data_IF_683932027113
#
_entry.id   IF_683932027113
#
_cell.length_a   1.000
_cell.length_b   1.000
_cell.length_c   1.000
_cell.angle_alpha   90.00
_cell.angle_beta   90.00
_cell.angle_gamma   90.00
#
_symmetry.space_group_name_H-M   'P 1'
#
loop_
_entity.id
_entity.type
_entity.pdbx_description
1 polymer ?
#
# COMPACT_ATOMS: atom_id res chain seq x y z
N UNK A 1 20.24 22.64 39.73
CA UNK A 1 19.34 22.25 39.08
C UNK A 1 19.23 22.50 37.31
N UNK A 2 19.96 23.02 36.91
CA UNK A 2 20.63 23.06 35.19
C UNK A 2 21.49 21.80 34.79
N UNK A 3 21.82 21.08 35.73
CA UNK A 3 22.76 19.82 35.67
C UNK A 3 21.52 18.58 35.49
N UNK A 4 20.52 18.42 35.93
CA UNK A 4 19.94 17.77 35.93
C UNK A 4 18.49 17.84 34.54
N UNK A 5 18.67 19.67 33.74
CA UNK A 5 18.28 19.59 32.15
C UNK A 5 19.16 19.19 31.21
N UNK A 6 20.76 19.66 31.66
CA UNK A 6 21.41 19.00 30.15
C UNK A 6 21.40 17.44 30.56
N UNK A 7 21.28 16.79 31.42
CA UNK A 7 21.26 15.31 31.46
C UNK A 7 19.86 14.16 31.07
N UNK A 8 19.07 15.31 30.91
CA UNK A 8 17.61 14.83 30.35
C UNK A 8 17.77 15.29 28.74
N UNK A 9 18.43 16.20 28.33
CA UNK A 9 18.66 16.62 27.17
C UNK A 9 19.79 15.86 26.38
N UNK A 10 21.02 15.10 26.98
CA UNK A 10 21.84 14.63 26.68
C UNK A 10 21.58 13.34 26.30
N UNK A 11 20.24 12.45 27.23
CA UNK A 11 19.72 10.98 26.92
C UNK A 11 18.73 11.31 25.96
N UNK A 12 17.89 12.01 25.67
CA UNK A 12 16.95 12.58 24.58
C UNK A 12 17.58 12.28 23.00
N UNK A 13 18.85 12.84 23.29
CA UNK A 13 19.46 13.31 21.80
C UNK A 13 20.16 11.71 21.65
N UNK A 14 20.51 11.53 22.31
CA UNK A 14 21.47 9.76 21.89
C UNK A 14 20.31 8.89 21.97
N UNK A 15 18.85 8.78 22.57
CA UNK A 15 17.76 8.57 22.07
C UNK A 15 17.55 8.59 20.76
N UNK A 16 17.35 9.52 20.35
CA UNK A 16 16.92 9.98 18.92
C UNK A 16 17.69 9.43 17.92
N UNK A 17 19.15 9.91 17.70
CA UNK A 17 20.43 9.30 17.07
C UNK A 17 20.33 7.46 16.82
N UNK A 18 20.19 6.95 18.29
CA UNK A 18 20.51 5.75 18.06
C UNK A 18 18.61 5.02 17.10
N UNK A 19 17.54 5.60 16.99
CA UNK A 19 16.35 5.28 16.69
C UNK A 19 16.11 5.74 15.14
N UNK A 20 17.11 6.56 14.66
CA UNK A 20 16.96 6.86 13.50
C UNK A 20 17.43 5.80 12.43
N UNK A 21 16.59 5.24 11.52
CA UNK A 21 16.87 4.57 10.50
C UNK A 21 16.48 5.13 9.21
N UNK A 22 17.74 5.18 8.60
CA UNK A 22 17.77 5.62 6.87
C UNK A 22 17.30 4.99 6.25
N UNK A 23 16.37 4.54 5.41
CA UNK A 23 15.90 3.72 3.93
C UNK A 23 16.72 4.43 3.34
N UNK A 24 17.94 4.67 2.70
CA UNK A 24 18.62 4.25 1.24
C UNK A 24 17.62 3.15 0.43
N UNK A 25 16.76 4.23 -0.45
CA UNK A 25 15.57 3.75 -1.38
C UNK A 25 16.48 2.62 -2.69
N UNK A 26 16.15 1.45 -2.73
CA UNK A 26 17.37 0.81 -3.60
C UNK A 26 16.35 0.65 -5.47
N UNK A 27 16.97 2.21 -6.21
CA UNK A 27 16.77 2.41 -7.76
C UNK A 27 17.00 1.35 -8.29
N UNK A 28 16.06 0.36 -8.33
CA UNK A 28 15.43 -1.20 -9.28
C UNK A 28 14.95 -0.26 -9.79
N UNK A 29 15.14 -0.54 -11.21
CA UNK A 29 14.19 -0.98 -12.44
C UNK A 29 12.93 -1.67 -12.18
N UNK A 30 11.83 -0.90 -12.57
CA UNK A 30 10.54 -1.71 -12.25
C UNK A 30 10.64 -2.62 -13.70
N UNK A 31 10.08 -3.75 -13.75
CA UNK A 31 9.90 -4.40 -14.84
C UNK A 31 8.57 -4.49 -15.44
N UNK A 32 8.78 -3.85 -16.95
CA UNK A 32 7.25 -3.16 -17.87
C UNK A 32 6.62 -4.84 -18.04
N UNK A 33 5.34 -4.54 -17.73
CA UNK A 33 4.55 -5.79 -17.88
C UNK A 33 3.49 -5.62 -19.33
N UNK A 34 4.15 -6.48 -20.48
CA UNK A 34 2.97 -6.14 -21.48
C UNK A 34 1.51 -5.81 -21.65
N UNK A 35 1.02 -5.44 -22.95
CA UNK A 35 -0.27 -4.59 -23.07
C UNK A 35 -1.05 -6.06 -23.84
N UNK A 36 -2.07 -6.60 -23.64
CA UNK A 36 -2.60 -7.82 -24.11
C UNK A 36 -4.17 -6.67 -24.64
N UNK A 37 -3.90 -6.53 -25.81
CA UNK A 37 -5.01 -6.32 -26.84
C UNK A 37 -5.81 -7.25 -27.57
N UNK A 38 -7.34 -7.52 -27.22
CA UNK A 38 -7.96 -8.39 -28.70
C UNK A 38 -9.19 -8.30 -28.53
N UNK A 39 -10.07 -7.62 -28.93
CA UNK A 39 -11.61 -7.87 -29.24
C UNK A 39 -11.34 -7.64 -30.79
N UNK A 40 -12.47 -8.47 -30.87
CA UNK A 40 -13.18 -8.08 -32.07
C UNK A 40 -14.96 -8.73 -31.96
N UNK A 41 -15.76 -7.54 -32.09
CA UNK A 41 -17.21 -7.89 -32.31
C UNK A 41 -17.93 -8.83 -33.38
N UNK A 42 -19.10 -9.42 -32.71
CA UNK A 42 -20.19 -9.66 -33.62
C UNK A 42 -20.39 -10.83 -34.38
N UNK A 43 -21.28 -11.68 -34.13
CA UNK A 43 -22.40 -12.29 -34.68
C UNK A 43 -22.45 -13.56 -35.40
N UNK A 44 -22.85 -15.18 -34.20
CA UNK A 44 -23.63 -15.58 -35.34
C UNK A 44 -24.79 -16.32 -33.39
N UNK A 45 -26.25 -17.25 -33.96
CA UNK A 45 -27.07 -17.13 -32.77
C UNK A 45 -26.38 -18.75 -32.63
N UNK A 46 -27.21 -18.74 -31.52
CA UNK A 46 -27.90 -20.31 -30.55
C UNK A 46 -27.95 -19.77 -29.34
N UNK A 47 -29.34 -20.62 -28.91
CA UNK A 47 -29.55 -19.98 -27.28
C UNK A 47 -29.61 -20.91 -26.96
N UNK A 48 -28.78 -21.18 -25.72
CA UNK A 48 -28.77 -22.40 -24.79
C UNK A 48 -28.32 -21.96 -23.14
N UNK A 49 -29.85 -21.65 -22.67
CA UNK A 49 -30.13 -22.28 -21.37
C UNK A 49 -29.45 -22.06 -20.21
N UNK A 50 -29.34 -21.19 -19.44
CA UNK A 50 -28.91 -21.00 -17.86
C UNK A 50 -27.56 -21.23 -17.47
N UNK A 51 -26.62 -20.24 -17.05
CA UNK A 51 -26.32 -19.86 -15.93
C UNK A 51 -25.40 -18.23 -15.37
N UNK A 52 -25.59 -17.47 -14.81
CA UNK A 52 -24.85 -16.37 -14.65
C UNK A 52 -23.48 -16.87 -13.65
N UNK A 53 -22.65 -16.74 -14.04
CA UNK A 53 -21.78 -14.82 -12.72
C UNK A 53 -20.90 -14.47 -13.68
N UNK A 54 -21.03 -13.47 -13.60
CA UNK A 54 -19.55 -12.26 -14.02
C UNK A 54 -18.13 -13.05 -13.64
N UNK A 55 -17.06 -13.17 -14.08
CA UNK A 55 -15.51 -12.69 -13.69
C UNK A 55 -15.12 -11.53 -14.37
N UNK A 56 -15.52 -10.36 -13.72
CA UNK A 56 -14.71 -9.22 -13.60
C UNK A 56 -12.92 -9.96 -12.80
N UNK A 57 -12.09 -10.10 -13.76
CA UNK A 57 -10.33 -9.80 -13.66
C UNK A 57 -9.64 -8.16 -13.87
N UNK A 58 -9.71 -7.27 -13.23
CA UNK A 58 -8.94 -6.27 -13.74
C UNK A 58 -7.65 -6.45 -12.96
N UNK A 59 -6.75 -6.95 -13.91
CA UNK A 59 -4.96 -7.05 -13.56
C UNK A 59 -4.34 -5.43 -14.11
N UNK A 60 -4.13 -4.36 -13.57
CA UNK A 60 -3.28 -3.62 -13.71
C UNK A 60 -2.91 -2.79 -12.11
N UNK A 61 -1.42 -2.96 -11.98
CA UNK A 61 -1.16 -1.50 -11.53
C UNK A 61 -0.20 -0.97 -12.13
N UNK A 62 -0.30 0.40 -12.26
CA UNK A 62 0.42 1.76 -12.88
C UNK A 62 1.55 1.90 -11.62
N UNK A 63 2.52 2.22 -11.25
CA UNK A 63 3.53 2.42 -10.28
C UNK A 63 3.26 4.31 -10.05
N UNK A 64 2.90 4.44 -8.90
CA UNK A 64 2.69 5.72 -7.97
C UNK A 64 3.82 6.42 -8.11
N UNK A 65 3.81 7.86 -8.49
CA UNK A 65 4.03 9.16 -8.06
C UNK A 65 3.99 9.56 -6.82
N UNK A 66 4.79 9.63 -5.86
CA UNK A 66 4.25 10.41 -4.75
C UNK A 66 4.23 11.51 -4.32
N UNK A 67 2.95 12.30 -3.18
CA UNK A 67 2.72 13.42 -3.34
C UNK A 67 2.50 13.70 -1.92
N UNK A 68 2.58 14.66 -0.85
CA UNK A 68 2.54 14.96 0.33
C UNK A 68 1.74 14.22 1.17
N UNK A 69 2.96 13.84 2.33
CA UNK A 69 1.95 13.10 3.57
C UNK A 69 0.68 13.74 4.02
N UNK A 70 -0.42 13.98 3.71
CA UNK A 70 -1.43 14.21 4.08
C UNK A 70 -1.74 12.97 4.69
N UNK A 71 -1.90 13.34 6.30
CA UNK A 71 -2.83 11.92 6.86
C UNK A 71 -3.65 11.46 6.65
N UNK A 72 -3.67 10.61 5.13
CA UNK A 72 -5.26 10.93 4.50
C UNK A 72 -5.89 9.67 5.55
N UNK A 73 -6.53 9.65 5.96
CA UNK A 73 -7.36 8.23 7.13
C UNK A 73 -7.55 7.45 6.94
N UNK A 74 -6.72 6.41 6.69
CA UNK A 74 -6.87 4.95 6.07
C UNK A 74 -8.12 4.11 6.04
N UNK A 75 -8.42 3.89 5.32
CA UNK A 75 -10.06 3.42 5.13
C UNK A 75 -10.03 1.71 5.56
N UNK A 76 -11.24 1.49 6.10
CA UNK A 76 -11.04 -0.08 6.24
C UNK A 76 -10.90 -0.98 5.46
N UNK A 77 -10.85 -0.71 4.12
CA UNK A 77 -10.55 -1.53 3.00
C UNK A 77 -9.23 -2.01 2.32
N UNK A 78 -8.18 -0.11 2.48
CA UNK A 78 -7.35 0.17 1.84
C UNK A 78 -5.67 -1.10 2.79
N UNK A 79 -4.79 -1.21 2.28
CA UNK A 79 -4.18 -2.05 2.37
C UNK A 79 -3.25 -1.90 3.67
N UNK A 80 -2.89 -3.09 4.30
CA UNK A 80 -2.37 -2.39 5.88
C UNK A 80 -0.97 -1.91 6.05
N UNK A 81 -0.71 -1.11 6.27
CA UNK A 81 0.55 -0.35 6.14
C UNK A 81 1.60 -1.15 7.05
N UNK A 82 1.11 -2.21 7.55
CA UNK A 82 2.32 -3.22 8.15
C UNK A 82 3.33 -3.99 7.16
N UNK A 83 2.92 -4.01 6.07
CA UNK A 83 3.28 -4.92 5.31
C UNK A 83 2.89 -6.50 5.13
N UNK A 84 1.78 -6.43 5.69
CA UNK A 84 1.47 -7.79 5.55
C UNK A 84 0.79 -8.52 3.97
N UNK A 85 0.29 -7.35 3.56
CA UNK A 85 -0.63 -7.60 2.43
C UNK A 85 -1.87 -7.94 2.27
N UNK A 86 -2.62 -7.56 3.46
CA UNK A 86 -3.52 -7.71 3.83
C UNK A 86 -4.35 -6.66 4.01
N UNK A 87 -6.01 -6.51 4.08
CA UNK A 87 -6.84 -4.98 3.96
C UNK A 87 -7.46 -4.68 5.71
N UNK A 88 -7.07 -3.43 5.96
CA UNK A 88 -6.87 -2.83 6.95
C UNK A 88 -7.52 -3.55 7.58
N UNK A 89 -8.96 -4.14 7.56
CA UNK A 89 -9.99 -4.92 8.34
C UNK A 89 -9.49 -5.97 8.73
N UNK A 90 -8.44 -6.93 7.90
CA UNK A 90 -8.10 -8.40 8.20
C UNK A 90 -7.03 -7.84 8.98
N UNK A 91 -6.57 -6.79 9.39
CA UNK A 91 -5.07 -7.17 10.18
C UNK A 91 -5.17 -6.05 11.07
N UNK A 92 -5.32 -4.45 11.52
CA UNK A 92 -5.33 -4.06 12.66
C UNK A 92 -6.56 -3.19 12.35
N UNK A 93 -7.64 -3.14 12.20
CA UNK A 93 -8.94 -2.34 12.63
C UNK A 93 -9.48 -3.05 13.40
N UNK A 94 -10.61 -3.06 14.33
CA UNK A 94 -10.54 -1.79 14.95
C UNK A 94 -9.49 -1.71 15.52
N UNK A 95 -9.40 -2.38 16.77
CA UNK A 95 -8.14 -2.24 17.88
C UNK A 95 -6.87 -1.81 17.68
N UNK A 96 -7.07 -0.46 17.62
CA UNK A 96 -5.93 0.41 17.97
C UNK A 96 -5.48 0.06 19.25
N UNK A 97 -4.55 -0.11 20.24
CA UNK A 97 -3.85 0.18 21.59
C UNK A 97 -3.80 1.56 21.26
#
# INVERSE_FOLDING_TARGET
MFERLIAAIDSDIVHRIFKVQVQLAPSGPNPTNPTNTTNPTNQNLQPSITQAVRRMQTNTPKTSVAQPIVTKKLGRNDPCPCGSGKKWKKCHYPNIP
#
